data_IF_401638712619
#
_entry.id   IF_401638712619
#
_cell.length_a   1.000
_cell.length_b   1.000
_cell.length_c   1.000
_cell.angle_alpha   90.00
_cell.angle_beta   90.00
_cell.angle_gamma   90.00
#
_symmetry.space_group_name_H-M   'P 1'
#
loop_
_entity.id
_entity.type
_entity.pdbx_description
1 polymer ?
#
# COMPACT_ATOMS: atom_id res chain seq x y z
N UNK A 1 -43.38 -14.82 -23.85
CA UNK A 1 -43.38 -14.56 -22.60
C UNK A 1 -41.94 -15.10 -22.20
N UNK A 2 -40.68 -13.63 -22.27
CA UNK A 2 -39.42 -14.40 -21.25
C UNK A 2 -39.53 -13.62 -20.30
N UNK A 3 -39.28 -14.82 -19.20
CA UNK A 3 -38.77 -14.19 -17.53
C UNK A 3 -37.50 -13.79 -17.86
N UNK A 4 -36.86 -13.09 -17.16
CA UNK A 4 -35.44 -12.15 -16.90
C UNK A 4 -35.39 -12.93 -15.25
N UNK A 5 -34.73 -13.70 -15.48
CA UNK A 5 -34.57 -14.43 -13.76
C UNK A 5 -33.42 -13.67 -13.44
N UNK A 6 -33.25 -12.33 -12.54
CA UNK A 6 -33.14 -11.60 -11.96
C UNK A 6 -31.98 -12.40 -11.16
N UNK A 7 -31.01 -13.12 -11.32
CA UNK A 7 -29.88 -13.67 -10.06
C UNK A 7 -29.28 -11.56 -9.63
N UNK A 8 -29.89 -11.84 -8.10
CA UNK A 8 -28.92 -10.98 -7.15
C UNK A 8 -27.76 -12.01 -6.98
N UNK A 9 -26.84 -11.19 -7.44
CA UNK A 9 -25.61 -11.56 -6.87
C UNK A 9 -25.30 -10.90 -5.79
N UNK A 10 -25.23 -11.64 -4.84
CA UNK A 10 -25.04 -11.38 -3.35
C UNK A 10 -23.70 -10.22 -3.20
N UNK A 11 -23.98 -9.31 -3.06
CA UNK A 11 -22.74 -8.27 -2.79
C UNK A 11 -22.03 -8.62 -1.83
N UNK A 12 -20.73 -9.33 -1.90
CA UNK A 12 -19.79 -9.44 -1.01
C UNK A 12 -19.22 -8.83 0.27
N UNK A 13 -19.15 -8.74 1.00
CA UNK A 13 -19.31 -8.12 2.02
C UNK A 13 -18.62 -6.71 2.53
N UNK A 14 -18.95 -5.62 2.23
CA UNK A 14 -17.96 -4.53 2.18
C UNK A 14 -16.66 -4.47 2.54
N UNK A 15 -15.97 -4.37 1.84
CA UNK A 15 -14.32 -4.48 2.66
C UNK A 15 -14.08 -3.11 3.18
N UNK A 16 -14.37 -3.54 4.67
CA UNK A 16 -13.80 -1.96 5.87
C UNK A 16 -12.36 -2.36 5.81
N UNK A 17 -11.60 -1.20 5.94
CA UNK A 17 -9.80 -1.18 6.17
C UNK A 17 -10.23 -0.65 7.74
N UNK A 18 -8.67 -0.91 8.02
CA UNK A 18 -8.76 -0.92 9.95
C UNK A 18 -8.35 0.18 10.11
N UNK A 19 -9.63 1.22 11.00
CA UNK A 19 -9.97 2.51 11.08
C UNK A 19 -11.10 3.11 10.59
N UNK A 20 -11.68 1.98 9.17
CA UNK A 20 -13.31 2.70 9.09
C UNK A 20 -14.18 2.52 9.54
N UNK A 21 -14.18 1.27 10.79
CA UNK A 21 -15.11 0.77 11.34
C UNK A 21 -14.39 0.40 12.82
N UNK A 22 -14.92 0.16 13.84
CA UNK A 22 -15.09 -0.21 15.28
C UNK A 22 -14.60 -1.71 15.13
N UNK A 23 -13.62 -2.28 15.25
CA UNK A 23 -13.51 -3.67 15.14
C UNK A 23 -14.10 -4.13 17.10
N UNK A 24 -13.87 -5.48 16.92
CA UNK A 24 -14.14 -6.41 18.24
C UNK A 24 -14.35 -7.86 18.09
N UNK A 25 -14.01 -8.43 19.20
CA UNK A 25 -13.91 -9.71 19.47
C UNK A 25 -15.12 -10.28 18.80
N UNK A 26 -15.20 -11.44 17.47
CA UNK A 26 -16.06 -12.16 17.05
C UNK A 26 -16.32 -11.31 15.99
N UNK A 27 -15.66 -10.28 15.19
CA UNK A 27 -15.92 -9.92 14.08
C UNK A 27 -14.88 -10.52 12.72
N UNK A 28 -15.36 -10.56 11.79
CA UNK A 28 -14.87 -11.05 10.76
C UNK A 28 -14.60 -9.95 9.89
N UNK A 29 -13.34 -10.00 8.59
CA UNK A 29 -13.16 -8.84 7.37
C UNK A 29 -11.42 -8.85 7.28
N UNK A 30 -11.29 -8.09 6.35
CA UNK A 30 -10.20 -7.60 5.65
C UNK A 30 -9.64 -6.71 6.61
N UNK A 31 -10.21 -5.62 7.17
CA UNK A 31 -9.84 -4.36 8.47
C UNK A 31 -9.33 -5.65 9.54
N UNK A 32 -9.73 -6.56 10.31
CA UNK A 32 -9.45 -7.64 11.33
C UNK A 32 -8.26 -8.43 11.11
N UNK A 33 -8.05 -8.75 9.72
CA UNK A 33 -6.10 -9.41 8.97
C UNK A 33 -5.57 -8.17 8.61
N UNK A 34 -5.89 -7.00 8.47
CA UNK A 34 -4.56 -5.90 8.71
C UNK A 34 -4.37 -5.55 9.75
N UNK A 35 -5.34 -5.49 11.08
CA UNK A 35 -5.34 -5.18 12.55
C UNK A 35 -3.84 -6.56 12.89
N UNK A 36 -4.54 -7.68 12.48
CA UNK A 36 -3.69 -9.16 12.61
C UNK A 36 -2.25 -8.81 12.26
N UNK A 37 -2.12 -8.50 11.06
CA UNK A 37 -1.09 -8.04 10.53
C UNK A 37 -0.22 -7.34 11.48
N UNK A 38 -0.58 -5.94 11.47
CA UNK A 38 0.06 -4.86 12.13
C UNK A 38 0.49 -5.21 13.77
N UNK A 39 -0.58 -5.41 14.38
CA UNK A 39 0.40 -6.15 15.86
C UNK A 39 1.14 -7.10 15.79
N UNK A 40 0.88 -7.74 15.11
CA UNK A 40 1.91 -9.12 14.49
C UNK A 40 3.43 -8.57 13.89
N UNK A 41 3.24 -7.39 13.27
CA UNK A 41 4.67 -6.48 12.87
C UNK A 41 5.43 -5.85 14.12
N UNK A 42 4.15 -5.57 15.11
CA UNK A 42 4.65 -5.06 16.49
C UNK A 42 5.58 -5.55 16.94
N UNK A 43 5.08 -6.76 17.07
CA UNK A 43 5.56 -8.25 17.89
C UNK A 43 4.36 -8.30 19.28
N UNK A 44 3.71 -8.00 19.17
CA UNK A 44 2.05 -8.95 19.25
C UNK A 44 1.84 -10.30 18.97
N UNK A 45 1.37 -11.12 19.82
CA UNK A 45 0.68 -12.40 19.40
C UNK A 45 -0.70 -12.69 19.04
N UNK A 46 -0.75 -12.27 18.18
CA UNK A 46 -2.40 -11.82 17.06
C UNK A 46 -2.93 -13.23 17.04
N UNK A 47 -2.45 -15.00 17.16
CA UNK A 47 -2.70 -15.90 16.96
C UNK A 47 -2.10 -15.96 15.25
N UNK A 48 -3.05 -16.56 14.90
CA UNK A 48 -3.42 -16.53 12.89
C UNK A 48 -3.89 -15.57 12.27
N UNK A 49 -3.28 -15.11 11.73
CA UNK A 49 -3.80 -14.07 10.25
C UNK A 49 -4.66 -14.51 9.53
N UNK A 50 -5.75 -14.88 10.25
CA UNK A 50 -7.24 -15.25 9.11
C UNK A 50 -8.11 -14.65 9.07
N UNK A 51 -8.38 -13.20 9.44
CA UNK A 51 -9.10 -12.37 9.04
C UNK A 51 -10.60 -12.43 10.35
N UNK A 52 -9.96 -13.26 11.46
CA UNK A 52 -11.21 -13.45 12.82
C UNK A 52 -10.60 -12.71 13.51
N UNK A 53 -11.45 -11.92 14.76
CA UNK A 53 -11.04 -10.92 15.29
C UNK A 53 -11.50 -12.10 16.84
N UNK A 54 -10.75 -13.06 16.88
CA UNK A 54 -10.39 -14.01 18.14
C UNK A 54 -9.77 -14.01 19.05
N UNK A 55 -9.97 -14.52 20.11
CA UNK A 55 -9.12 -14.86 21.98
C UNK A 55 -7.67 -13.65 21.57
N UNK A 56 -7.08 -13.98 21.06
CA UNK A 56 -5.43 -13.91 20.69
C UNK A 56 -5.25 -12.67 20.07
N UNK A 57 -6.09 -12.65 18.82
CA UNK A 57 -6.38 -10.62 18.49
C UNK A 57 -6.76 -10.01 19.59
N UNK A 58 -7.72 -10.07 20.42
CA UNK A 58 -8.40 -9.28 21.08
C UNK A 58 -7.26 -8.72 22.19
N UNK A 59 -6.29 -9.87 22.95
CA UNK A 59 -5.45 -9.88 24.19
C UNK A 59 -3.98 -9.06 23.73
N UNK A 60 -3.94 -9.40 21.95
CA UNK A 60 -3.27 -8.69 21.57
C UNK A 60 -3.40 -7.00 21.48
N UNK A 61 -4.42 -6.68 21.41
CA UNK A 61 -5.47 -5.56 21.22
C UNK A 61 -5.06 -4.81 22.91
N UNK A 62 -5.56 -5.52 23.55
CA UNK A 62 -5.42 -5.23 25.07
C UNK A 62 -3.64 -4.77 25.28
N UNK A 63 -3.17 -5.67 25.19
CA UNK A 63 -1.48 -5.51 25.22
C UNK A 63 -1.02 -4.29 25.03
N UNK A 64 -1.38 -3.96 22.87
CA UNK A 64 -0.98 -2.56 22.62
C UNK A 64 -1.62 -1.62 23.17
N UNK A 65 -2.92 -1.55 23.78
CA UNK A 65 -3.48 -0.84 24.38
C UNK A 65 -3.15 -0.13 25.70
N UNK A 66 -2.68 -0.58 26.31
CA UNK A 66 -1.78 -0.95 27.91
C UNK A 66 -0.65 -0.22 27.30
N UNK A 67 0.10 -0.87 27.04
CA UNK A 67 1.20 -0.65 26.35
C UNK A 67 1.42 1.10 25.49
N UNK A 68 0.63 1.73 25.07
CA UNK A 68 0.58 2.92 24.59
C UNK A 68 -0.15 4.15 25.31
N UNK A 69 -0.58 3.92 26.41
CA UNK A 69 -1.35 4.24 27.07
C UNK A 69 -3.06 5.06 26.89
N UNK A 70 -3.75 3.96 26.16
CA UNK A 70 -5.17 3.76 25.87
C UNK A 70 -5.98 3.20 26.37
N UNK A 71 -7.20 3.65 26.58
CA UNK A 71 -8.24 2.56 27.00
C UNK A 71 -8.15 1.13 26.32
N UNK A 72 -7.88 0.55 27.33
CA UNK A 72 -7.88 -1.29 27.91
C UNK A 72 -8.88 -1.67 27.52
N UNK A 73 -10.02 -1.68 26.46
CA UNK A 73 -11.00 -2.43 26.69
C UNK A 73 -11.16 -3.79 25.76
N UNK A 74 -9.98 -3.75 24.62
CA UNK A 74 -9.56 -4.73 23.54
C UNK A 74 -10.79 -4.35 22.49
N UNK A 75 -11.33 -3.30 21.99
CA UNK A 75 -11.91 -2.82 21.21
C UNK A 75 -11.07 -1.68 20.36
N UNK A 76 -10.84 -1.78 18.92
CA UNK A 76 -10.47 -1.02 17.73
C UNK A 76 -10.89 0.16 17.18
N UNK A 77 -11.11 1.15 18.55
CA UNK A 77 -11.84 2.15 17.65
C UNK A 77 -10.80 2.70 16.76
N UNK A 78 -11.44 4.65 16.55
CA UNK A 78 -10.65 5.31 15.95
C UNK A 78 -8.82 5.54 16.47
N UNK A 79 -9.06 5.83 18.16
CA UNK A 79 -7.45 6.19 18.32
C UNK A 79 -6.83 4.58 18.47
N UNK A 80 -6.81 3.41 18.54
CA UNK A 80 -6.57 2.45 18.36
C UNK A 80 -6.19 2.05 17.62
N UNK A 81 -7.12 2.38 16.03
CA UNK A 81 -6.60 2.09 14.97
C UNK A 81 -5.41 3.08 14.26
N UNK A 82 -5.47 4.29 15.16
CA UNK A 82 -4.16 5.25 14.24
C UNK A 82 -2.97 5.12 15.01
N UNK A 83 -3.37 4.57 16.19
CA UNK A 83 -2.11 4.33 17.26
C UNK A 83 -0.82 3.48 16.57
N UNK A 84 -1.71 2.58 16.07
CA UNK A 84 -1.22 1.20 15.47
C UNK A 84 -0.37 1.46 14.45
N UNK A 85 -1.62 2.30 13.30
CA UNK A 85 -0.87 2.74 12.33
C UNK A 85 0.44 3.21 12.25
N UNK A 86 0.26 4.28 12.92
CA UNK A 86 1.16 5.24 13.61
C UNK A 86 2.58 4.85 13.90
N UNK A 87 2.79 3.52 14.48
CA UNK A 87 3.84 2.99 15.17
C UNK A 87 4.03 2.09 13.97
N UNK A 88 3.42 1.29 12.90
CA UNK A 88 3.82 0.65 11.92
C UNK A 88 4.89 1.61 11.08
N UNK A 89 4.20 2.86 10.98
CA UNK A 89 4.79 3.62 10.18
C UNK A 89 6.15 4.04 10.90
N UNK A 90 6.29 4.49 11.68
CA UNK A 90 6.96 5.20 12.71
C UNK A 90 8.65 4.07 13.28
N UNK A 91 8.18 2.82 13.21
CA UNK A 91 9.20 1.65 14.18
C UNK A 91 10.67 1.98 13.50
N UNK A 92 10.32 2.39 12.42
CA UNK A 92 12.01 2.63 11.79
C UNK A 92 13.06 3.38 13.08
N UNK A 93 12.73 3.60 13.27
CA UNK A 93 14.12 4.42 14.12
C UNK A 93 15.13 3.06 15.03
N UNK A 94 14.85 1.82 15.29
CA UNK A 94 15.48 0.87 15.79
C UNK A 94 15.62 0.05 15.27
N UNK A 95 16.44 -0.36 13.91
CA UNK A 95 16.66 -1.81 13.75
C UNK A 95 18.19 -1.99 13.05
N UNK A 96 18.82 -2.56 13.49
CA UNK A 96 20.72 -2.61 13.19
C UNK A 96 20.62 -2.72 12.01
N UNK A 97 21.10 -1.18 11.08
CA UNK A 97 21.47 -1.29 10.09
C UNK A 97 22.47 -1.84 9.57
N UNK A 98 22.19 -3.39 9.14
CA UNK A 98 23.01 -4.19 8.06
C UNK A 98 23.42 -2.98 7.02
N UNK A 99 24.58 -2.39 7.01
CA UNK A 99 25.44 -1.83 6.18
C UNK A 99 26.18 -2.95 4.92
N UNK A 100 26.34 -2.71 3.79
CA UNK A 100 26.41 -3.19 2.74
C UNK A 100 26.02 -4.30 1.69
N UNK A 101 26.03 -3.20 0.60
CA UNK A 101 26.40 -4.14 -1.06
C UNK A 101 26.11 -5.34 -0.94
N UNK A 102 25.37 -6.17 -1.43
CA UNK A 102 25.49 -7.57 -2.42
C UNK A 102 24.67 -7.51 -3.33
N UNK A 103 24.85 -7.30 -4.42
CA UNK A 103 23.94 -8.16 -5.91
C UNK A 103 22.92 -7.31 -5.71
N UNK A 104 22.59 -6.37 -6.81
CA UNK A 104 21.37 -5.69 -7.35
C UNK A 104 19.81 -6.36 -7.28
N UNK A 105 19.44 -7.19 -6.63
CA UNK A 105 18.25 -7.50 -6.14
C UNK A 105 17.94 -6.54 -5.21
N UNK A 106 16.37 -5.72 -5.33
CA UNK A 106 15.52 -5.01 -3.88
C UNK A 106 14.55 -6.06 -3.73
N UNK A 107 15.57 -6.62 -2.19
CA UNK A 107 14.73 -7.82 -1.42
C UNK A 107 13.52 -6.54 -0.63
N UNK A 108 12.32 -6.95 -1.40
CA UNK A 108 11.08 -6.64 -1.07
C UNK A 108 10.48 -7.73 -0.27
N UNK A 109 10.06 -7.39 0.43
CA UNK A 109 8.90 -8.05 1.57
C UNK A 109 7.93 -7.84 1.17
N UNK A 110 7.10 -9.24 1.38
CA UNK A 110 5.30 -9.22 0.80
C UNK A 110 4.68 -8.00 1.18
N UNK A 111 4.77 -7.81 1.84
CA UNK A 111 4.24 -6.40 2.59
C UNK A 111 4.54 -5.23 1.43
N UNK A 112 5.95 -4.97 1.02
CA UNK A 112 6.54 -4.53 -0.06
C UNK A 112 5.91 -4.42 -1.48
N UNK A 113 5.28 -5.15 -1.94
CA UNK A 113 5.15 -5.96 -3.02
C UNK A 113 3.32 -5.34 -2.81
N UNK A 114 2.52 -5.71 -2.03
CA UNK A 114 1.63 -4.77 -2.08
C UNK A 114 1.24 -3.78 -1.88
N UNK A 115 2.11 -3.20 -1.20
CA UNK A 115 2.03 -1.65 -0.89
C UNK A 115 2.37 -0.77 -2.71
N UNK A 116 3.48 -2.23 -3.36
CA UNK A 116 3.40 -1.63 -5.09
C UNK A 116 2.32 -1.52 -5.52
N UNK A 117 1.72 -2.82 -5.35
CA UNK A 117 0.48 -3.01 -6.52
C UNK A 117 -0.44 -2.15 -6.16
N UNK A 118 -0.86 -1.56 -4.26
CA UNK A 118 -1.47 -0.57 -4.26
C UNK A 118 -1.21 0.56 -5.09
N UNK A 119 0.13 1.19 -4.98
CA UNK A 119 0.70 2.59 -5.95
C UNK A 119 -0.20 2.39 -7.22
N UNK A 120 0.19 0.81 -7.97
CA UNK A 120 0.04 0.62 -9.23
C UNK A 120 -1.48 1.09 -9.38
N UNK A 121 -2.30 0.23 -8.74
CA UNK A 121 -3.49 0.34 -8.97
C UNK A 121 -4.48 1.46 -8.78
N UNK A 122 -3.63 2.44 -7.68
CA UNK A 122 -3.95 3.62 -7.35
C UNK A 122 -4.30 4.76 -8.70
N UNK A 123 -2.98 4.53 -8.92
CA UNK A 123 -2.22 6.19 -10.05
C UNK A 123 -2.86 5.54 -11.61
N UNK A 124 -2.49 3.86 -11.77
CA UNK A 124 -2.99 3.59 -13.33
C UNK A 124 -3.95 2.43 -13.33
N UNK A 125 -4.62 2.35 -12.80
CA UNK A 125 -6.30 1.81 -13.06
C UNK A 125 -6.99 2.10 -14.30
N UNK A 126 -6.97 0.90 -15.14
CA UNK A 126 -7.41 1.95 -16.52
C UNK A 126 -6.66 1.85 -17.10
N UNK A 127 -5.38 2.11 -17.28
CA UNK A 127 -4.55 2.39 -18.23
C UNK A 127 -3.99 1.02 -18.62
N UNK A 128 -3.46 0.96 -20.08
CA UNK A 128 -2.83 0.06 -20.35
C UNK A 128 -1.71 -0.79 -19.78
N UNK A 129 -1.82 -2.11 -19.70
CA UNK A 129 -0.22 -3.27 -18.57
C UNK A 129 0.60 -2.48 -18.84
N UNK A 130 1.25 -1.68 -19.73
CA UNK A 130 2.50 -1.10 -19.98
C UNK A 130 2.62 -0.07 -18.98
N UNK A 131 1.28 0.74 -19.10
CA UNK A 131 1.33 2.06 -18.24
C UNK A 131 0.66 1.58 -16.58
N UNK A 132 0.94 0.80 -16.45
CA UNK A 132 0.93 0.20 -15.28
C UNK A 132 2.13 -0.43 -14.77
N UNK A 133 2.80 -0.89 -15.22
CA UNK A 133 4.40 -1.45 -15.62
C UNK A 133 5.27 -0.46 -15.38
N UNK A 134 4.93 0.88 -15.87
CA UNK A 134 5.34 1.99 -15.82
C UNK A 134 5.44 2.54 -14.85
N UNK A 135 4.28 2.93 -13.99
CA UNK A 135 4.09 3.27 -12.53
C UNK A 135 5.22 2.76 -11.95
N UNK A 136 5.03 1.51 -11.58
CA UNK A 136 5.56 0.59 -10.93
C UNK A 136 7.05 0.57 -10.74
N UNK A 137 7.62 0.86 -12.37
CA UNK A 137 9.18 1.42 -12.73
C UNK A 137 9.47 2.19 -12.04
N UNK A 138 8.36 3.17 -12.27
CA UNK A 138 9.52 4.63 -11.24
C UNK A 138 9.51 4.59 -10.12
N UNK A 139 8.00 3.46 -9.32
CA UNK A 139 8.66 3.44 -7.74
C UNK A 139 9.88 2.82 -7.48
N UNK A 140 10.36 1.97 -8.39
CA UNK A 140 11.60 1.00 -8.10
C UNK A 140 12.79 1.95 -8.76
N UNK A 141 12.83 2.90 -9.48
CA UNK A 141 13.68 3.69 -10.01
C UNK A 141 14.17 4.30 -9.05
N UNK A 142 12.96 5.27 -8.31
CA UNK A 142 13.09 6.05 -6.91
C UNK A 142 13.75 5.57 -6.03
N UNK A 143 13.66 4.20 -5.97
CA UNK A 143 14.31 3.38 -4.68
C UNK A 143 16.10 3.33 -4.70
N UNK A 144 15.80 3.01 -5.99
CA UNK A 144 17.25 2.64 -6.90
C UNK A 144 18.08 3.81 -7.10
N UNK A 145 17.65 5.19 -6.54
CA UNK A 145 18.19 6.15 -7.12
C UNK A 145 19.06 6.71 -5.52
N UNK A 146 17.98 6.25 -4.40
CA UNK A 146 18.39 6.61 -3.42
C UNK A 146 18.21 7.91 -2.90
N UNK A 147 17.59 8.98 -4.19
CA UNK A 147 17.15 10.41 -3.72
C UNK A 147 15.71 10.70 -3.09
N UNK A 148 14.86 9.28 -3.02
CA UNK A 148 13.38 9.66 -2.23
C UNK A 148 13.66 8.49 -1.34
N UNK A 149 14.85 7.93 -0.77
CA UNK A 149 14.71 7.09 0.42
C UNK A 149 15.18 5.83 0.05
N UNK A 150 15.32 4.66 0.77
CA UNK A 150 15.81 3.91 0.84
C UNK A 150 15.25 2.66 1.01
N UNK A 151 13.85 2.65 1.17
CA UNK A 151 12.83 1.86 1.26
C UNK A 151 11.64 2.16 0.15
N UNK A 152 10.74 1.18 0.54
CA UNK A 152 8.93 1.29 -0.65
C UNK A 152 8.64 2.47 0.43
N UNK A 153 8.73 2.54 1.23
CA UNK A 153 7.35 3.28 2.11
C UNK A 153 8.02 4.03 2.09
N UNK A 154 9.47 4.71 2.28
CA UNK A 154 9.85 5.84 1.93
C UNK A 154 9.71 6.81 0.87
N UNK A 155 9.68 5.93 -0.64
CA UNK A 155 9.42 6.18 -1.89
C UNK A 155 7.57 6.41 -2.10
N UNK A 156 6.92 5.69 -1.19
CA UNK A 156 5.29 5.62 -1.13
C UNK A 156 4.76 6.58 -0.51
N UNK A 157 5.24 7.34 0.55
CA UNK A 157 4.64 8.19 1.86
C UNK A 157 5.23 9.43 1.73
N UNK A 158 6.26 9.34 0.60
CA UNK A 158 6.64 10.59 0.54
C UNK A 158 5.21 11.80 0.24
N UNK A 159 5.47 12.80 0.68
CA UNK A 159 4.25 13.92 0.43
C UNK A 159 4.11 13.84 -0.76
N UNK A 160 2.80 14.02 -1.53
CA UNK A 160 2.04 14.40 -2.82
C UNK A 160 3.02 13.62 -3.85
N UNK A 161 3.83 12.36 -3.52
CA UNK A 161 4.13 11.61 -4.36
C UNK A 161 3.05 10.19 -5.07
N UNK A 162 2.51 10.33 -4.65
CA UNK A 162 1.37 9.11 -5.11
C UNK A 162 -0.42 9.70 -4.45
N UNK A 163 -1.40 10.02 -5.53
CA UNK A 163 -2.71 10.25 -4.93
C UNK A 163 -3.16 9.27 -4.15
N UNK A 164 -3.07 7.91 -4.06
CA UNK A 164 -3.61 6.53 -3.53
C UNK A 164 -3.74 6.95 -2.39
N UNK A 165 -2.20 7.42 -1.67
CA UNK A 165 -1.82 7.69 -0.11
C UNK A 165 -2.41 8.92 0.19
N UNK A 166 -2.83 9.85 -0.78
CA UNK A 166 -3.52 10.69 0.03
C UNK A 166 -4.75 10.95 -0.10
N UNK A 167 -5.57 10.11 -0.84
CA UNK A 167 -6.83 10.16 -1.63
C UNK A 167 -7.85 9.32 -0.79
N UNK A 168 -7.18 8.51 0.85
CA UNK A 168 -7.27 6.91 1.75
C UNK A 168 -7.87 6.16 0.61
N UNK A 169 -7.19 5.90 -0.55
CA UNK A 169 -7.50 5.13 -1.31
C UNK A 169 -6.19 4.02 -1.33
N UNK A 170 -5.46 3.89 -0.67
CA UNK A 170 -4.24 3.35 -0.76
C UNK A 170 -4.24 2.01 -0.47
N UNK A 171 -5.53 2.07 0.67
CA UNK A 171 -5.53 0.63 1.10
C UNK A 171 -6.64 -0.52 0.49
N UNK A 172 -7.07 0.29 -0.85
CA UNK A 172 -7.52 -0.33 -1.81
C UNK A 172 -6.78 -1.74 -2.47
N UNK A 173 -8.08 -2.87 -2.13
CA UNK A 173 -7.19 -3.96 -2.72
C UNK A 173 -6.84 -4.10 -3.79
N UNK A 174 -5.59 -4.09 -4.45
CA UNK A 174 -4.92 -4.01 -5.65
C UNK A 174 -5.61 -5.39 -6.37
N UNK A 175 -6.19 -5.06 -8.12
CA UNK A 175 -6.36 -6.14 -9.01
C UNK A 175 -5.40 -7.40 -9.19
N UNK A 176 -5.44 -8.42 -9.65
CA UNK A 176 -4.22 -9.03 -10.02
C UNK A 176 -3.62 -8.29 -11.04
N UNK A 177 -3.72 -7.89 -12.39
CA UNK A 177 -2.99 -6.74 -12.80
C UNK A 177 -2.00 -5.96 -12.66
N UNK A 178 -2.11 -5.23 -11.55
CA UNK A 178 -1.40 -4.85 -10.60
C UNK A 178 -0.29 -5.58 -10.15
N UNK A 179 -0.75 -6.35 -9.61
CA UNK A 179 0.41 -7.56 -9.17
C UNK A 179 1.10 -8.02 -10.34
N UNK A 180 0.90 -8.14 -11.18
CA UNK A 180 1.04 -8.48 -12.37
C UNK A 180 2.69 -7.94 -12.80
N UNK A 181 1.82 -6.40 -12.97
CA UNK A 181 2.87 -5.56 -13.54
C UNK A 181 3.66 -4.79 -12.46
N UNK A 182 3.49 -4.92 -11.03
CA UNK A 182 4.68 -4.77 -10.33
C UNK A 182 5.80 -5.89 -10.67
N UNK A 183 5.20 -7.19 -10.63
CA UNK A 183 6.07 -8.23 -11.00
C UNK A 183 7.15 -8.35 -12.32
N UNK A 184 6.54 -7.99 -13.36
CA UNK A 184 7.31 -7.73 -14.30
C UNK A 184 8.20 -6.24 -14.48
N UNK A 185 8.24 -5.25 -13.38
CA UNK A 185 8.83 -4.31 -13.45
C UNK A 185 10.11 -4.81 -12.27
N UNK A 186 9.90 -5.65 -11.29
CA UNK A 186 10.93 -6.08 -10.65
C UNK A 186 11.62 -7.42 -11.65
N UNK A 187 10.78 -7.56 -12.76
CA UNK A 187 11.75 -8.82 -13.68
C UNK A 187 12.54 -8.05 -14.52
N UNK A 188 13.07 -6.44 -14.37
CA UNK A 188 13.84 -5.70 -15.10
C UNK A 188 12.89 -4.70 -16.33
N UNK A 189 11.62 -5.18 -16.38
CA UNK A 189 11.09 -4.37 -17.60
C UNK A 189 10.52 -3.04 -17.29
N UNK A 190 11.35 -1.95 -17.79
CA UNK A 190 11.38 -1.05 -17.60
C UNK A 190 10.64 -0.10 -18.73
N UNK A 191 9.53 0.18 -19.32
CA UNK A 191 9.20 1.11 -20.22
C UNK A 191 9.32 2.38 -20.17
N UNK A 192 9.53 3.20 -18.99
CA UNK A 192 10.31 4.11 -19.05
C UNK A 192 11.49 4.98 -19.18
N UNK A 193 12.13 3.59 -19.52
CA UNK A 193 13.75 4.24 -19.72
C UNK A 193 14.50 4.78 -18.42
N UNK A 194 14.05 4.70 -17.19
CA UNK A 194 15.08 5.20 -16.16
C UNK A 194 13.71 6.38 -15.67
N UNK A 195 12.70 6.77 -15.88
CA UNK A 195 11.58 7.92 -15.32
C UNK A 195 11.72 8.04 -14.14
N UNK A 196 11.40 9.59 -13.18
CA UNK A 196 11.60 9.27 -11.98
C UNK A 196 10.37 10.15 -11.69
N UNK A 197 9.74 10.88 -12.77
CA UNK A 197 8.61 11.57 -12.33
C UNK A 197 7.55 11.39 -13.29
N UNK A 198 6.25 11.33 -12.94
CA UNK A 198 5.00 11.45 -14.02
C UNK A 198 3.87 12.15 -13.91
N UNK A 199 3.11 12.48 -14.63
CA UNK A 199 2.62 13.65 -14.58
C UNK A 199 1.20 13.14 -15.72
N UNK A 200 -0.22 13.37 -15.16
CA UNK A 200 -1.11 13.16 -16.30
C UNK A 200 -1.13 14.84 -16.93
N UNK A 201 -0.64 15.17 -18.42
CA UNK A 201 -0.84 16.36 -18.98
C UNK A 201 -1.78 17.05 -19.13
N UNK A 202 -2.96 16.62 -19.08
CA UNK A 202 -4.05 17.02 -19.05
C UNK A 202 -4.70 17.97 -17.67
N UNK A 203 -4.36 17.27 -16.74
CA UNK A 203 -4.46 17.81 -15.12
C UNK A 203 -3.61 18.27 -13.89
N UNK A 204 -2.00 18.09 -14.55
CA UNK A 204 -1.41 18.25 -13.84
C UNK A 204 -1.19 20.23 -14.12
N UNK A 205 -1.01 20.82 -12.62
CA UNK A 205 -1.27 21.67 -12.20
C UNK A 205 -0.22 22.64 -11.83
N UNK A 206 1.30 21.75 -11.69
CA UNK A 206 2.32 22.47 -11.24
C UNK A 206 3.45 22.97 -12.37
N UNK A 207 3.69 23.82 -11.87
CA UNK A 207 4.58 24.59 -13.34
C UNK A 207 6.00 23.80 -13.50
N UNK A 208 6.22 23.02 -12.15
CA UNK A 208 7.53 22.69 -12.07
C UNK A 208 7.60 21.13 -13.09
N UNK A 209 6.90 20.64 -13.30
CA UNK A 209 6.80 19.56 -14.04
C UNK A 209 7.31 19.61 -15.53
N UNK A 210 6.49 20.84 -15.97
CA UNK A 210 6.70 21.17 -17.86
C UNK A 210 7.83 21.75 -17.92
N UNK A 211 9.04 21.96 -17.20
CA UNK A 211 10.91 22.01 -17.10
C UNK A 211 11.22 20.67 -17.23
N UNK A 212 10.97 19.66 -16.66
CA UNK A 212 11.62 18.77 -16.55
C UNK A 212 12.41 17.94 -18.34
N UNK A 213 13.38 16.99 -18.16
CA UNK A 213 13.22 16.52 -19.43
C UNK A 213 12.77 15.20 -19.76
N UNK A 214 11.64 15.42 -20.66
CA UNK A 214 10.67 14.64 -20.50
C UNK A 214 11.18 12.83 -21.11
N UNK A 215 10.86 12.14 -21.23
CA UNK A 215 10.97 10.52 -21.91
C UNK A 215 10.53 10.43 -22.82
N UNK A 216 9.09 10.45 -22.50
CA UNK A 216 7.64 10.08 -23.64
C UNK A 216 6.56 10.08 -22.76
N UNK A 217 5.29 9.69 -23.60
CA UNK A 217 4.12 9.66 -22.90
C UNK A 217 3.82 7.97 -23.28
N UNK A 218 2.93 7.76 -21.82
CA UNK A 218 2.70 5.94 -21.79
C UNK A 218 1.34 6.19 -21.53
N UNK A 219 -0.07 5.95 -22.33
CA UNK A 219 -1.65 6.42 -22.31
C UNK A 219 -1.15 7.94 -21.71
N UNK A 220 -1.78 7.87 -20.32
CA UNK A 220 -2.36 8.98 -20.07
C UNK A 220 -1.14 10.08 -19.16
N UNK A 221 -0.14 9.13 -18.96
CA UNK A 221 0.96 10.06 -18.47
C UNK A 221 2.23 10.02 -19.21
N UNK A 222 2.58 11.20 -19.14
CA UNK A 222 4.14 11.55 -19.04
C UNK A 222 4.69 11.39 -18.19
N UNK A 223 6.43 10.71 -18.87
CA UNK A 223 7.22 10.40 -18.25
C UNK A 223 8.57 11.19 -17.96
N UNK A 224 9.24 11.68 -17.26
CA UNK A 224 10.40 12.22 -17.64
C UNK A 224 11.50 11.73 -15.91
N UNK A 225 12.69 12.33 -16.13
CA UNK A 225 13.71 12.35 -15.33
C UNK A 225 14.07 13.21 -14.55
#
# INVERSE_FOLDING_TARGET
MFVVATTLVPIQNAEAYLGDRTLKLGMEGYDVQQLQRNLGYLGYNVGQVDGYFGWQTWAAVKEFQWRNGLSVDGIVGVATANAIINQVSGGQAQRPRITSASRGYLQLSRQDLYDLARVVYGEARGESFEGQVAVASVVLNRLRSGQFGHTVQDVIFQPWAFTAVHDGQFYLEPDATAFQAVQAALSGWDPTGGALYYWNPVTATSPWVWNRPVVGRIGNHVFAY
#
